data_IF_374413318053
#
_entry.id   IF_374413318053
#
_cell.length_a   1.000
_cell.length_b   1.000
_cell.length_c   1.000
_cell.angle_alpha   90.00
_cell.angle_beta   90.00
_cell.angle_gamma   90.00
#
_symmetry.space_group_name_H-M   'P 1'
#
loop_
_entity.id
_entity.type
_entity.pdbx_description
1 polymer ?
#
# COMPACT_ATOMS: atom_id res chain seq x y z
N UNK A 1 1.24 -0.06 9.20
CA UNK A 1 2.57 -0.75 9.51
C UNK A 1 2.30 -2.25 10.08
N UNK A 2 1.53 -2.42 11.05
CA UNK A 2 1.22 -4.02 11.72
C UNK A 2 0.55 -4.67 10.72
N UNK A 3 -0.74 -4.62 9.62
CA UNK A 3 -1.26 -4.71 8.80
C UNK A 3 -0.63 -5.71 7.87
N UNK A 4 0.61 -4.81 7.05
CA UNK A 4 1.41 -4.48 5.92
C UNK A 4 2.45 -5.84 6.67
N UNK A 5 3.12 -5.83 7.93
CA UNK A 5 3.60 -7.00 8.29
C UNK A 5 3.34 -7.98 8.42
N UNK A 6 1.72 -7.67 8.86
CA UNK A 6 1.14 -9.25 9.27
C UNK A 6 0.63 -9.97 7.23
N UNK A 7 0.40 -9.43 6.48
CA UNK A 7 -0.04 -10.04 5.10
C UNK A 7 1.70 -9.87 4.59
N UNK A 8 2.47 -9.90 5.26
CA UNK A 8 3.82 -10.20 4.54
C UNK A 8 4.48 -11.39 5.08
N UNK A 9 3.77 -11.95 6.26
CA UNK A 9 4.20 -12.98 7.34
C UNK A 9 5.46 -12.62 8.13
N UNK A 10 5.72 -11.20 8.48
CA UNK A 10 6.85 -10.92 8.97
C UNK A 10 6.53 -11.05 10.65
N UNK A 11 5.30 -10.27 10.90
CA UNK A 11 5.21 -10.99 12.45
C UNK A 11 5.76 -12.11 12.87
N UNK A 12 6.22 -13.05 12.76
CA UNK A 12 6.44 -14.34 13.35
C UNK A 12 5.53 -14.72 14.55
N UNK A 13 5.95 -14.44 15.68
CA UNK A 13 4.82 -15.25 16.78
C UNK A 13 3.77 -14.22 16.93
N UNK A 14 4.31 -12.80 16.88
CA UNK A 14 3.15 -12.05 17.38
C UNK A 14 1.99 -12.05 16.08
N UNK A 15 1.86 -12.68 15.19
CA UNK A 15 0.54 -12.38 14.48
C UNK A 15 -0.94 -13.25 14.83
N UNK A 16 -0.43 -14.39 15.43
CA UNK A 16 -1.66 -14.09 16.44
C UNK A 16 -2.45 -14.15 17.96
N UNK A 17 -1.65 -12.64 17.94
CA UNK A 17 -2.06 -11.87 19.24
C UNK A 17 -3.45 -11.18 18.79
N UNK A 18 -3.94 -10.96 19.89
CA UNK A 18 -5.86 -10.19 19.23
C UNK A 18 -5.54 -9.05 19.21
N UNK A 19 -4.85 -8.40 19.43
CA UNK A 19 -4.59 -6.97 18.28
C UNK A 19 -4.35 -7.17 16.62
N UNK A 20 -3.84 -8.10 16.48
CA UNK A 20 -3.53 -8.24 15.34
C UNK A 20 -4.68 -9.04 14.55
N UNK A 21 -5.25 -9.73 15.18
CA UNK A 21 -6.56 -10.56 14.67
C UNK A 21 -7.81 -9.52 14.69
N UNK A 22 -7.72 -8.49 15.38
CA UNK A 22 -8.88 -6.88 15.48
C UNK A 22 -8.57 -6.56 13.95
N UNK A 23 -6.97 -6.15 14.10
CA UNK A 23 -6.38 -5.30 12.76
C UNK A 23 -7.50 -6.08 11.42
N UNK A 24 -6.93 -7.55 11.25
CA UNK A 24 -6.83 -8.27 10.28
C UNK A 24 -8.40 -8.37 10.14
N UNK A 25 -9.34 -8.59 11.20
CA UNK A 25 -10.89 -8.62 10.94
C UNK A 25 -11.38 -7.47 10.31
N UNK A 26 -11.09 -6.18 10.91
CA UNK A 26 -11.89 -4.91 10.63
C UNK A 26 -11.29 -4.46 8.88
N UNK A 27 -9.93 -5.22 8.37
CA UNK A 27 -9.45 -4.61 6.63
C UNK A 27 -10.44 -6.01 6.01
N UNK A 28 -10.43 -7.21 6.66
CA UNK A 28 -11.20 -8.01 5.96
C UNK A 28 -12.70 -7.94 5.70
N UNK A 29 -13.72 -7.03 6.66
CA UNK A 29 -14.39 -6.71 7.08
C UNK A 29 -15.11 -5.38 5.99
N UNK A 30 -14.26 -4.68 6.07
CA UNK A 30 -14.34 -2.94 4.72
C UNK A 30 -14.57 -3.08 3.97
N UNK A 31 -15.31 -2.54 3.74
CA UNK A 31 -15.82 -2.57 2.08
C UNK A 31 -14.53 -1.83 1.15
N UNK A 32 -13.92 -0.77 1.82
CA UNK A 32 -12.88 0.14 0.63
C UNK A 32 -11.89 -0.13 1.49
N UNK A 33 -10.50 0.00 1.60
CA UNK A 33 -9.05 0.25 2.04
C UNK A 33 -8.51 1.35 1.13
N UNK A 34 -8.04 2.24 2.38
CA UNK A 34 -7.06 3.27 1.96
C UNK A 34 -5.83 2.75 2.72
N UNK A 35 -4.99 2.31 1.82
CA UNK A 35 -3.46 2.65 2.38
C UNK A 35 -2.33 3.05 1.55
N UNK A 36 -0.99 3.57 2.32
CA UNK A 36 -0.45 4.24 1.65
C UNK A 36 0.37 3.09 0.06
N UNK A 37 0.71 3.40 -1.02
CA UNK A 37 1.42 3.06 -1.99
C UNK A 37 2.86 2.07 -1.59
N UNK A 38 2.97 0.55 -1.79
CA UNK A 38 4.18 0.10 -1.24
C UNK A 38 5.42 0.44 -2.39
N UNK A 39 6.52 1.03 -1.79
CA UNK A 39 7.45 1.14 -2.37
C UNK A 39 8.66 0.79 -1.85
N UNK A 40 9.61 0.04 -2.44
CA UNK A 40 11.12 -0.25 -1.92
C UNK A 40 11.85 -0.05 -1.40
N UNK A 41 11.14 1.38 -0.54
CA UNK A 41 12.05 1.87 0.42
C UNK A 41 11.21 1.56 1.80
N UNK A 42 9.85 1.44 1.63
CA UNK A 42 8.81 0.82 2.74
C UNK A 42 9.17 -0.42 2.99
N UNK A 43 9.11 -1.11 1.96
CA UNK A 43 9.53 -2.84 2.35
C UNK A 43 11.00 -2.67 2.92
N UNK A 44 12.06 -2.00 3.09
CA UNK A 44 13.02 -2.08 3.94
C UNK A 44 12.99 -1.81 5.06
N UNK A 45 11.94 -0.48 5.23
CA UNK A 45 11.97 -0.05 6.74
C UNK A 45 11.10 -0.66 7.65
N UNK A 46 9.67 -1.38 6.51
CA UNK A 46 9.38 -2.53 7.37
C UNK A 46 10.02 -3.47 8.23
N UNK A 47 10.96 -4.21 7.25
CA UNK A 47 11.70 -5.66 7.40
C UNK A 47 12.66 -5.32 8.78
N UNK A 48 13.05 -4.33 8.88
CA UNK A 48 13.89 -3.65 10.04
C UNK A 48 13.49 -3.29 11.00
N UNK A 49 12.24 -2.71 11.34
CA UNK A 49 11.40 -2.79 12.42
C UNK A 49 10.90 -4.41 12.79
N UNK A 50 10.06 -5.23 11.78
CA UNK A 50 9.83 -6.44 12.10
C UNK A 50 10.90 -7.50 12.89
N UNK A 51 12.13 -7.31 12.42
CA UNK A 51 13.88 -7.90 12.89
C UNK A 51 14.24 -7.05 14.12
N UNK A 52 13.68 -5.91 14.70
CA UNK A 52 13.67 -5.15 15.88
C UNK A 52 14.99 -4.26 15.88
N UNK A 53 15.96 -3.88 14.49
CA UNK A 53 16.49 -2.52 14.11
C UNK A 53 16.31 -1.69 14.36
N UNK A 54 14.99 -1.17 14.33
CA UNK A 54 14.24 0.02 14.40
C UNK A 54 13.55 0.04 15.28
N UNK A 55 12.74 0.63 16.09
CA UNK A 55 11.84 1.53 16.72
C UNK A 55 10.53 1.47 15.91
N UNK A 56 9.02 1.31 16.23
CA UNK A 56 7.79 2.16 15.87
C UNK A 56 8.50 3.55 15.63
N UNK A 57 9.08 4.12 16.32
CA UNK A 57 8.90 6.13 16.08
C UNK A 57 10.02 6.29 14.94
N UNK A 58 10.98 5.38 14.89
CA UNK A 58 12.10 5.59 13.62
C UNK A 58 11.37 4.98 12.18
N UNK A 59 10.68 4.25 12.79
CA UNK A 59 10.32 3.57 10.92
C UNK A 59 9.17 4.06 10.88
N UNK A 60 8.10 5.13 11.77
CA UNK A 60 7.37 5.98 11.79
C UNK A 60 7.66 7.43 10.85
N UNK A 61 8.57 7.38 11.49
CA UNK A 61 9.52 8.93 10.83
C UNK A 61 9.84 8.32 9.72
N UNK A 62 10.74 7.80 9.19
CA UNK A 62 11.72 7.24 8.18
C UNK A 62 10.46 6.84 7.16
N UNK A 63 9.15 6.51 7.23
CA UNK A 63 7.84 6.61 6.25
C UNK A 63 7.60 7.40 5.87
N UNK A 64 6.81 8.39 6.76
CA UNK A 64 6.50 9.89 6.55
C UNK A 64 7.53 10.78 5.96
N UNK A 65 8.97 10.99 5.64
CA UNK A 65 9.67 11.43 4.72
C UNK A 65 9.92 10.99 3.17
N UNK A 66 9.47 9.53 3.19
CA UNK A 66 8.96 8.87 1.37
C UNK A 66 7.69 9.35 0.74
N UNK A 67 7.10 10.57 1.48
CA UNK A 67 5.92 11.07 0.58
C UNK A 67 5.32 10.01 -0.05
N UNK A 68 4.79 8.99 0.46
CA UNK A 68 3.78 7.79 -0.08
C UNK A 68 2.54 8.26 -0.10
N UNK A 69 2.70 7.84 -1.65
CA UNK A 69 0.76 8.54 -1.94
C UNK A 69 -0.22 7.07 -1.39
N UNK A 70 -1.47 7.39 -1.70
CA UNK A 70 -2.16 6.07 -1.22
C UNK A 70 -3.05 5.54 -1.97
N UNK A 71 -3.05 4.12 -2.14
CA UNK A 71 -4.16 3.48 -2.65
C UNK A 71 -5.44 3.17 -2.26
N UNK A 72 -6.17 3.05 -3.24
CA UNK A 72 -7.65 2.61 -2.62
C UNK A 72 -7.80 1.67 -3.50
N UNK A 73 -8.50 0.74 -2.50
CA UNK A 73 -8.67 -0.97 -3.08
C UNK A 73 -10.16 -0.95 -2.52
N UNK A 74 -11.60 -1.05 -3.54
CA UNK A 74 -12.57 -1.35 -3.11
C UNK A 74 -12.90 -3.13 -3.60
N UNK A 75 -13.49 -3.45 -2.71
CA UNK A 75 -13.41 -5.32 -2.21
C UNK A 75 -15.02 -5.53 -2.64
N UNK A 76 -15.48 -4.98 -2.39
CA UNK A 76 -17.34 -5.11 -2.38
C UNK A 76 -17.74 -4.46 -3.16
N UNK A 77 -18.71 -5.24 -4.38
CA UNK A 77 -19.49 -4.70 -5.19
C UNK A 77 -20.36 -3.50 -4.49
N UNK A 78 -20.81 -3.66 -3.12
CA UNK A 78 -21.67 -2.10 -2.58
C UNK A 78 -20.10 -0.76 -3.00
N UNK A 79 -19.31 -1.14 -3.03
CA UNK A 79 -18.25 0.15 -2.87
C UNK A 79 -18.55 0.38 -4.79
N UNK A 80 -17.86 -0.78 -5.24
CA UNK A 80 -17.65 -0.68 -6.62
C UNK A 80 -18.94 -0.11 -7.61
N UNK A 81 -20.42 -0.43 -7.17
CA UNK A 81 -21.84 0.17 -7.51
C UNK A 81 -21.62 1.92 -7.15
N UNK A 82 -21.26 2.37 -6.31
CA UNK A 82 -20.93 3.76 -5.83
C UNK A 82 -20.00 4.82 -6.55
N UNK A 83 -18.74 4.11 -7.17
CA UNK A 83 -17.86 4.77 -8.22
C UNK A 83 -18.52 5.49 -9.50
N UNK A 84 -18.21 6.72 -9.34
CA UNK A 84 -18.98 7.93 -10.17
C UNK A 84 -17.81 8.20 -11.03
N UNK A 85 -17.12 7.15 -12.57
CA UNK A 85 -16.64 7.91 -13.11
C UNK A 85 -16.52 9.64 -13.77
N UNK A 86 -15.75 10.23 -12.49
CA UNK A 86 -15.43 11.75 -13.37
C UNK A 86 -15.18 11.99 -14.86
N UNK A 87 -14.03 11.03 -15.08
CA UNK A 87 -13.20 11.52 -16.64
C UNK A 87 -13.17 9.95 -17.00
N UNK A 88 -13.15 10.10 -18.77
CA UNK A 88 -12.84 9.07 -19.17
C UNK A 88 -12.07 9.52 -20.44
N UNK A 89 -10.34 8.69 -20.12
CA UNK A 89 -8.91 9.37 -21.36
C UNK A 89 -9.03 7.88 -21.95
N UNK A 90 -8.64 8.61 -23.48
CA UNK A 90 -8.22 7.43 -24.12
C UNK A 90 -7.15 7.91 -24.76
N UNK A 91 -6.46 6.37 -25.12
CA UNK A 91 -5.04 6.85 -25.00
C UNK A 91 -4.51 5.83 -26.51
N UNK A 92 -3.97 6.76 -27.62
CA UNK A 92 -3.97 6.42 -28.77
C UNK A 92 -2.45 5.42 -28.87
N UNK A 93 -2.28 4.23 -30.37
CA UNK A 93 -1.29 3.85 -29.86
C UNK A 93 -0.01 4.20 -29.83
N UNK A 94 0.02 5.66 -30.61
CA UNK A 94 1.62 6.37 -30.52
C UNK A 94 2.01 6.97 -28.83
N UNK A 95 0.50 7.51 -28.80
CA UNK A 95 0.82 8.17 -26.75
C UNK A 95 1.01 6.87 -25.86
N UNK A 96 0.45 5.96 -26.25
CA UNK A 96 0.91 4.53 -25.29
C UNK A 96 2.80 4.37 -25.34
N UNK A 97 2.62 4.37 -26.67
CA UNK A 97 4.11 3.56 -27.17
C UNK A 97 5.13 5.00 -26.40
N UNK A 98 5.00 6.53 -26.80
CA UNK A 98 5.62 7.28 -25.69
C UNK A 98 5.68 7.48 -24.63
N UNK A 99 4.58 6.80 -23.90
CA UNK A 99 4.59 7.11 -22.06
C UNK A 99 5.69 5.87 -21.94
N UNK A 100 5.52 4.60 -22.20
CA UNK A 100 6.33 3.77 -22.47
C UNK A 100 8.20 3.82 -22.36
N UNK A 101 8.47 4.89 -23.31
CA UNK A 101 9.25 5.33 -23.71
C UNK A 101 10.01 6.29 -22.32
N UNK A 102 9.12 6.81 -22.23
CA UNK A 102 9.52 8.09 -20.87
C UNK A 102 9.42 7.29 -19.75
N UNK A 103 8.71 6.35 -19.41
CA UNK A 103 8.86 5.30 -18.12
C UNK A 103 10.35 4.92 -18.33
N UNK A 104 10.47 3.98 -19.43
CA UNK A 104 11.97 3.60 -19.25
C UNK A 104 13.24 4.71 -19.42
N UNK A 105 13.28 5.76 -19.68
CA UNK A 105 13.95 6.59 -19.98
C UNK A 105 14.22 7.41 -18.58
N UNK A 106 13.49 7.07 -17.52
CA UNK A 106 13.01 7.65 -15.79
C UNK A 106 13.42 9.60 -16.13
N UNK A 107 12.80 9.90 -17.25
CA UNK A 107 12.05 11.34 -17.22
C UNK A 107 11.35 11.26 -16.45
N UNK A 108 11.19 11.68 -15.19
CA UNK A 108 9.89 12.03 -14.42
C UNK A 108 10.85 12.79 -13.15
#
# INVERSE_FOLDING_TARGET
MLAICYHRGTLGPYSDSEKIKHIVDKINTADVIIAPIADNKMFYVMAQFTDGEINADVALHSLSASKLGFQYIFKTEKALNKLIPIEKYYLCAPERDECKKQLIEGKY
#
